data_IF_134357027391
#
_entry.id   IF_134357027391
#
_cell.length_a   1.000
_cell.length_b   1.000
_cell.length_c   1.000
_cell.angle_alpha   90.00
_cell.angle_beta   90.00
_cell.angle_gamma   90.00
#
_symmetry.space_group_name_H-M   'P 1'
#
loop_
_entity.id
_entity.type
_entity.pdbx_description
1 polymer ?
#
# COMPACT_ATOMS: atom_id res chain seq x y z
N UNK A 1 19.96 59.64 32.11
CA UNK A 1 19.44 58.55 31.06
C UNK A 1 18.61 57.58 30.84
N UNK A 2 17.48 56.85 31.63
CA UNK A 2 16.84 55.65 31.72
C UNK A 2 16.22 55.32 30.50
N UNK A 3 16.69 53.82 30.22
CA UNK A 3 16.08 53.09 29.32
C UNK A 3 14.46 52.52 29.69
N UNK A 4 13.90 53.02 28.80
CA UNK A 4 12.40 51.92 28.72
C UNK A 4 12.61 50.98 27.57
N UNK A 5 12.45 49.83 28.19
CA UNK A 5 12.13 48.12 27.65
C UNK A 5 10.81 48.35 27.69
N UNK A 6 9.96 48.29 26.44
CA UNK A 6 8.31 47.73 26.49
C UNK A 6 8.49 46.46 26.07
N UNK A 7 7.76 44.95 26.78
CA UNK A 7 8.22 44.10 26.51
C UNK A 7 6.00 44.12 25.63
N UNK A 8 6.52 43.49 24.90
CA UNK A 8 5.35 43.35 23.79
C UNK A 8 5.01 41.71 24.46
N UNK A 9 3.34 41.59 24.88
CA UNK A 9 2.88 40.59 25.31
C UNK A 9 2.09 39.76 23.91
N UNK A 10 2.77 38.72 24.40
CA UNK A 10 2.28 37.46 23.53
C UNK A 10 1.04 36.98 23.30
N UNK A 11 0.19 37.50 22.74
CA UNK A 11 -1.09 36.53 22.32
C UNK A 11 -0.89 35.23 22.25
N UNK A 12 -1.44 34.29 22.91
CA UNK A 12 -1.60 33.29 22.84
C UNK A 12 -2.46 32.58 21.92
N UNK A 13 -2.71 32.45 20.69
CA UNK A 13 -3.96 31.95 19.65
C UNK A 13 -4.08 30.59 20.20
N UNK A 14 -5.24 30.27 20.58
CA UNK A 14 -6.16 29.32 20.75
C UNK A 14 -6.13 28.56 19.25
N UNK A 15 -5.30 27.68 19.03
CA UNK A 15 -5.83 26.62 18.23
C UNK A 15 -7.46 26.06 18.15
N UNK A 16 -8.44 25.90 17.29
CA UNK A 16 -9.71 25.47 17.53
C UNK A 16 -9.20 24.66 16.84
N UNK A 17 -9.37 23.00 16.84
CA UNK A 17 -9.69 21.81 16.11
C UNK A 17 -10.42 21.86 15.40
N UNK A 18 -10.11 21.53 13.33
CA UNK A 18 -11.09 21.33 13.18
C UNK A 18 -12.24 20.68 12.94
N UNK A 19 -13.17 21.33 12.49
CA UNK A 19 -14.08 20.07 12.91
C UNK A 19 -14.67 19.31 11.85
N UNK A 20 -15.09 17.87 12.38
CA UNK A 20 -15.03 16.77 11.39
C UNK A 20 -15.99 16.63 10.30
N UNK A 21 -15.69 16.78 9.02
CA UNK A 21 -16.45 16.67 7.87
C UNK A 21 -17.92 16.47 8.50
N UNK A 22 -19.22 17.32 8.10
CA UNK A 22 -20.80 16.73 8.16
C UNK A 22 -20.96 16.15 7.00
N UNK A 23 -21.81 15.22 7.24
CA UNK A 23 -22.95 14.35 6.43
C UNK A 23 -23.95 14.80 6.41
N UNK A 24 -24.01 15.71 5.46
CA UNK A 24 -25.80 16.14 4.32
C UNK A 24 -26.07 15.82 3.45
N UNK A 25 -27.41 14.99 3.45
CA UNK A 25 -27.72 14.39 2.70
C UNK A 25 -27.23 13.96 1.35
N UNK A 26 -26.37 12.96 1.94
CA UNK A 26 -25.16 11.97 0.95
C UNK A 26 -24.22 12.68 0.28
N UNK A 27 -24.17 13.97 0.99
CA UNK A 27 -22.53 14.89 0.64
C UNK A 27 -21.66 14.79 1.71
N UNK A 28 -20.28 14.74 1.68
CA UNK A 28 -18.81 15.16 2.19
C UNK A 28 -18.88 16.55 2.48
N UNK A 29 -19.11 17.41 2.75
CA UNK A 29 -18.57 18.43 2.99
C UNK A 29 -17.20 18.85 3.72
N UNK A 30 -16.18 19.31 3.19
CA UNK A 30 -15.58 19.73 3.68
C UNK A 30 -15.13 21.14 4.36
N UNK A 31 -15.03 21.71 6.00
CA UNK A 31 -14.74 23.16 5.94
C UNK A 31 -13.65 23.83 5.47
N UNK A 32 -13.45 24.40 4.28
CA UNK A 32 -12.49 25.18 3.96
C UNK A 32 -12.12 26.66 4.77
N UNK A 33 -11.10 26.64 5.47
CA UNK A 33 -10.71 28.15 6.53
C UNK A 33 -9.85 28.30 5.29
N UNK A 34 -10.26 29.50 4.22
CA UNK A 34 -9.54 30.48 3.65
C UNK A 34 -9.90 31.86 4.35
N UNK A 35 -8.76 32.69 4.93
CA UNK A 35 -9.16 33.53 4.92
C UNK A 35 -10.01 35.06 4.33
N UNK A 36 -11.21 35.04 5.37
CA UNK A 36 -11.97 35.73 4.96
C UNK A 36 -13.34 35.62 3.67
N UNK A 37 -13.19 34.08 3.10
CA UNK A 37 -13.79 33.84 2.47
C UNK A 37 -14.92 32.70 3.19
N UNK A 38 -16.01 32.36 3.28
CA UNK A 38 -16.40 30.96 3.40
C UNK A 38 -17.42 31.20 2.26
N UNK A 39 -16.63 29.48 1.87
CA UNK A 39 -17.27 28.84 0.22
C UNK A 39 -17.34 27.00 0.73
N UNK A 40 -17.96 26.79 0.23
CA UNK A 40 -18.59 25.44 0.50
C UNK A 40 -17.74 24.32 -1.02
N UNK A 41 -16.22 23.36 -0.75
CA UNK A 41 -16.44 22.78 -1.25
C UNK A 41 -17.21 21.61 -1.64
N UNK A 42 -17.97 21.54 -2.81
CA UNK A 42 -18.86 19.92 -2.99
C UNK A 42 -18.12 18.97 -3.85
N UNK A 43 -17.72 18.37 -3.51
CA UNK A 43 -17.14 17.60 -4.25
C UNK A 43 -17.98 15.86 -3.97
N UNK A 44 -19.15 16.06 -5.34
CA UNK A 44 -20.15 14.82 -5.73
C UNK A 44 -19.12 13.67 -5.63
N UNK A 45 -19.92 12.92 -4.95
CA UNK A 45 -19.40 11.14 -4.66
C UNK A 45 -19.14 10.86 -5.94
N UNK A 46 -19.80 10.79 -7.20
CA UNK A 46 -19.12 10.71 -8.71
C UNK A 46 -18.59 11.27 -9.51
N UNK A 47 -17.65 12.36 -8.97
CA UNK A 47 -16.57 12.51 -9.35
C UNK A 47 -15.42 12.43 -9.27
N UNK A 48 -15.33 11.65 -8.12
CA UNK A 48 -13.94 11.00 -7.24
C UNK A 48 -13.77 9.44 -7.98
N UNK A 49 -15.49 9.23 -8.44
CA UNK A 49 -15.04 7.74 -9.35
C UNK A 49 -15.06 8.03 -10.92
N UNK A 50 -15.09 9.18 -11.16
CA UNK A 50 -14.87 9.30 -12.82
C UNK A 50 -13.78 9.71 -13.32
N UNK A 51 -12.82 10.22 -12.19
CA UNK A 51 -11.38 10.76 -12.03
C UNK A 51 -10.83 8.92 -12.41
N UNK A 52 -10.99 8.07 -12.20
CA UNK A 52 -10.69 6.33 -11.92
C UNK A 52 -10.86 5.73 -13.26
N UNK A 53 -12.11 6.09 -14.42
CA UNK A 53 -12.38 5.10 -15.22
C UNK A 53 -12.26 5.42 -16.59
N UNK A 54 -11.91 6.73 -17.31
CA UNK A 54 -11.84 6.83 -18.45
C UNK A 54 -10.58 6.55 -19.34
N UNK A 55 -10.72 5.44 -20.17
CA UNK A 55 -9.81 5.48 -21.50
C UNK A 55 -10.02 3.83 -21.98
N UNK A 56 -10.88 3.59 -23.31
CA UNK A 56 -10.29 2.45 -24.57
C UNK A 56 -10.01 1.14 -24.09
N UNK A 57 -10.74 0.61 -24.80
CA UNK A 57 -10.13 -1.42 -25.27
C UNK A 57 -9.10 -0.98 -26.12
N UNK A 58 -8.21 -2.22 -26.02
CA UNK A 58 -7.48 -2.53 -27.31
C UNK A 58 -6.34 -3.70 -26.55
N UNK A 59 -7.18 -5.13 -26.87
CA UNK A 59 -6.25 -6.26 -26.54
C UNK A 59 -5.47 -6.95 -27.60
N UNK A 60 -3.89 -7.31 -26.82
CA UNK A 60 -2.97 -7.60 -27.85
C UNK A 60 -2.70 -9.06 -26.50
N UNK A 61 -2.58 -10.27 -27.48
CA UNK A 61 -2.56 -11.54 -26.84
C UNK A 61 -0.67 -12.07 -26.88
N UNK A 62 -0.56 -12.19 -25.95
CA UNK A 62 0.85 -12.70 -25.40
C UNK A 62 1.19 -14.29 -25.52
N UNK A 63 1.49 -14.93 -26.18
CA UNK A 63 1.93 -16.40 -26.40
C UNK A 63 2.96 -16.67 -24.66
N UNK A 64 2.22 -17.22 -23.95
CA UNK A 64 2.90 -18.14 -23.12
C UNK A 64 4.07 -19.37 -23.54
N UNK A 65 5.52 -19.39 -23.25
CA UNK A 65 6.24 -19.88 -23.52
C UNK A 65 6.32 -21.68 -22.37
N UNK A 66 5.70 -22.72 -23.33
CA UNK A 66 5.59 -23.97 -22.83
C UNK A 66 7.17 -24.55 -23.07
N UNK A 67 8.04 -24.84 -21.90
CA UNK A 67 8.87 -26.17 -21.89
C UNK A 67 9.86 -25.81 -21.99
N UNK A 68 11.03 -25.15 -21.94
CA UNK A 68 12.38 -25.32 -22.14
C UNK A 68 12.26 -25.97 -20.48
N UNK A 69 13.92 -26.81 -20.57
CA UNK A 69 13.81 -27.02 -19.11
C UNK A 69 14.75 -26.63 -18.58
N UNK A 70 13.61 -26.56 -17.37
CA UNK A 70 14.81 -25.91 -15.88
C UNK A 70 15.73 -26.51 -15.13
N UNK A 71 16.53 -25.17 -15.54
CA UNK A 71 17.87 -25.28 -14.65
C UNK A 71 17.05 -25.42 -13.22
N UNK A 72 18.22 -26.42 -12.23
CA UNK A 72 17.86 -25.87 -10.79
C UNK A 72 17.94 -24.54 -10.66
N UNK A 73 16.89 -23.92 -10.17
CA UNK A 73 16.46 -22.48 -9.48
C UNK A 73 17.22 -22.66 -8.02
N UNK A 74 17.53 -21.92 -7.18
CA UNK A 74 18.07 -21.53 -5.97
C UNK A 74 15.97 -21.30 -5.65
N UNK A 75 16.79 -22.51 -3.65
CA UNK A 75 15.61 -22.75 -3.03
C UNK A 75 14.32 -21.23 -2.79
N UNK A 76 15.16 -20.28 -2.60
CA UNK A 76 14.68 -18.96 -2.30
C UNK A 76 13.31 -18.82 -3.29
N UNK A 77 13.60 -19.72 -4.74
CA UNK A 77 12.65 -19.05 -5.60
C UNK A 77 11.68 -19.87 -6.05
N UNK A 78 11.42 -21.10 -5.36
CA UNK A 78 11.03 -22.81 -5.51
C UNK A 78 10.15 -22.96 -4.05
N UNK A 79 10.19 -22.21 -2.65
CA UNK A 79 9.80 -22.53 -1.73
C UNK A 79 9.33 -21.16 -1.01
N UNK A 80 7.93 -21.51 -0.21
CA UNK A 80 7.85 -20.47 0.63
C UNK A 80 8.16 -20.77 2.06
N UNK A 81 7.93 -19.62 2.58
CA UNK A 81 8.29 -19.14 4.12
C UNK A 81 7.39 -19.33 5.15
N UNK A 82 6.90 -20.52 4.79
CA UNK A 82 5.28 -20.82 5.74
C UNK A 82 5.78 -21.05 7.19
N UNK A 83 5.13 -20.79 8.20
CA UNK A 83 4.56 -21.23 9.40
C UNK A 83 4.91 -22.71 9.79
N UNK A 84 4.93 -23.22 11.00
CA UNK A 84 5.28 -24.51 11.25
C UNK A 84 4.11 -25.50 11.47
N UNK A 85 3.06 -24.46 11.34
CA UNK A 85 1.98 -25.14 11.95
C UNK A 85 0.94 -25.66 10.59
N UNK A 86 1.28 -24.47 9.60
CA UNK A 86 0.57 -24.59 7.89
C UNK A 86 1.27 -25.91 7.45
N UNK A 87 2.64 -26.13 7.60
CA UNK A 87 3.06 -27.50 7.39
C UNK A 87 3.15 -28.63 7.82
N UNK A 88 2.95 -28.50 9.02
CA UNK A 88 2.66 -29.72 9.47
C UNK A 88 1.72 -30.24 10.61
N UNK A 89 0.48 -28.98 9.91
CA UNK A 89 -0.55 -29.10 10.90
C UNK A 89 -1.70 -30.19 10.13
N UNK A 90 -3.11 -30.27 9.99
CA UNK A 90 -4.24 -30.52 9.29
C UNK A 90 -4.16 -30.18 7.72
N UNK A 91 -3.99 -31.58 7.09
CA UNK A 91 -4.13 -31.25 5.58
C UNK A 91 -4.83 -30.40 5.63
N UNK A 92 -4.39 -29.13 4.88
CA UNK A 92 -5.70 -28.21 4.14
C UNK A 92 -5.69 -28.31 2.78
N UNK A 93 -6.68 -28.34 2.15
CA UNK A 93 -6.95 -28.89 1.17
C UNK A 93 -6.50 -27.17 0.01
N UNK A 94 -6.67 -26.44 0.33
CA UNK A 94 -6.26 -25.09 -0.32
C UNK A 94 -4.88 -25.00 -0.47
N UNK A 95 -4.39 -25.15 0.50
CA UNK A 95 -2.57 -25.22 0.44
C UNK A 95 -1.97 -26.45 -0.19
N UNK A 96 -2.79 -27.44 -0.23
CA UNK A 96 -2.38 -28.42 -1.55
C UNK A 96 -2.87 -28.17 -2.85
N UNK A 97 -3.97 -27.54 -2.82
CA UNK A 97 -4.13 -27.25 -4.44
C UNK A 97 -2.73 -25.17 -4.43
N UNK A 98 -2.10 -24.60 -3.52
CA UNK A 98 -1.55 -23.81 -3.88
C UNK A 98 -0.23 -24.61 -4.05
N UNK A 99 0.09 -25.61 -3.75
CA UNK A 99 1.62 -26.43 -3.96
C UNK A 99 1.41 -26.93 -5.09
N UNK A 100 0.26 -27.60 -5.29
CA UNK A 100 0.26 -28.14 -6.91
C UNK A 100 0.12 -27.41 -7.95
N UNK A 101 -0.19 -25.79 -7.99
CA UNK A 101 0.05 -24.59 -8.51
C UNK A 101 1.68 -24.12 -8.66
N UNK A 102 2.27 -24.43 -7.58
CA UNK A 102 3.37 -23.60 -7.75
C UNK A 102 4.57 -24.43 -8.28
N UNK A 103 4.49 -25.92 -8.32
CA UNK A 103 4.89 -27.23 -9.09
C UNK A 103 4.99 -27.04 -10.41
N UNK A 104 3.39 -26.58 -10.73
CA UNK A 104 3.10 -26.50 -12.62
C UNK A 104 3.94 -24.81 -12.95
N UNK A 105 4.32 -23.94 -11.82
CA UNK A 105 5.30 -22.41 -12.15
C UNK A 105 6.39 -22.60 -12.47
N UNK A 106 6.74 -23.47 -11.29
CA UNK A 106 7.82 -23.77 -11.38
C UNK A 106 8.57 -22.91 -9.61
N UNK A 107 8.24 -20.89 -10.24
CA UNK A 107 8.91 -19.89 -8.91
C UNK A 107 7.68 -19.99 -8.31
N UNK A 108 7.76 -18.96 -7.11
CA UNK A 108 6.67 -18.28 -6.69
C UNK A 108 6.43 -16.74 -7.04
N UNK A 109 7.21 -16.67 -7.68
CA UNK A 109 6.91 -15.42 -8.68
C UNK A 109 6.02 -15.68 -9.96
N UNK A 110 6.76 -16.89 -10.70
CA UNK A 110 5.59 -17.34 -11.51
C UNK A 110 4.18 -17.68 -11.33
N UNK A 111 3.44 -17.91 -9.96
CA UNK A 111 2.82 -18.23 -9.35
C UNK A 111 2.26 -17.05 -8.76
N UNK A 112 2.46 -16.22 -8.69
CA UNK A 112 1.86 -14.31 -8.49
C UNK A 112 1.35 -13.95 -9.24
N UNK A 113 2.13 -13.85 -10.55
CA UNK A 113 2.16 -13.98 -11.55
C UNK A 113 0.97 -14.19 -12.30
N UNK A 114 0.85 -15.80 -12.33
CA UNK A 114 -0.60 -16.44 -12.95
C UNK A 114 -1.35 -16.31 -12.10
N UNK A 115 -1.77 -15.91 -10.98
CA UNK A 115 -2.92 -15.68 -10.30
C UNK A 115 -3.44 -14.36 -10.40
N UNK A 116 -2.02 -13.23 -10.57
CA UNK A 116 -2.67 -11.90 -11.09
C UNK A 116 -3.48 -11.95 -12.57
N UNK A 117 -2.72 -12.84 -13.41
CA UNK A 117 -3.24 -12.35 -14.77
C UNK A 117 -4.93 -13.28 -14.93
N UNK A 118 -5.05 -14.05 -13.65
CA UNK A 118 -6.19 -15.12 -13.87
C UNK A 118 -7.20 -14.39 -13.55
N UNK A 119 -6.77 -12.86 -12.16
CA UNK A 119 -7.55 -12.26 -11.33
C UNK A 119 -8.45 -11.05 -12.06
N UNK A 120 -7.08 -10.68 -13.25
CA UNK A 120 -7.65 -9.56 -14.06
C UNK A 120 -9.09 -10.12 -15.34
N UNK A 121 -8.51 -11.48 -15.71
CA UNK A 121 -9.82 -11.94 -16.56
C UNK A 121 -10.75 -12.30 -15.95
N UNK A 122 -11.13 -12.27 -14.39
CA UNK A 122 -12.43 -12.18 -13.62
C UNK A 122 -12.60 -10.88 -13.66
N UNK A 123 -13.86 -10.53 -13.81
CA UNK A 123 -14.54 -9.19 -13.62
C UNK A 123 -15.12 -9.38 -12.19
N UNK A 124 -15.07 -10.45 -11.49
CA UNK A 124 -15.80 -11.17 -9.92
C UNK A 124 -15.46 -10.36 -8.78
N UNK A 125 -15.89 -9.97 -7.75
CA UNK A 125 -15.16 -9.64 -6.45
C UNK A 125 -14.91 -11.12 -5.52
N UNK A 126 -15.64 -12.09 -5.96
CA UNK A 126 -15.27 -13.58 -5.21
C UNK A 126 -14.38 -14.55 -6.30
N UNK A 127 -13.51 -14.55 -6.38
CA UNK A 127 -12.54 -15.87 -7.13
C UNK A 127 -11.81 -16.45 -6.36
N UNK A 128 -11.44 -17.66 -6.52
CA UNK A 128 -10.78 -18.59 -5.69
C UNK A 128 -9.47 -18.19 -5.79
N UNK A 129 -8.82 -17.36 -6.46
CA UNK A 129 -7.42 -16.75 -6.52
C UNK A 129 -6.96 -15.84 -5.36
N UNK A 130 -8.38 -15.16 -4.71
CA UNK A 130 -8.38 -14.05 -3.67
C UNK A 130 -8.05 -15.21 -2.39
N UNK A 131 -8.77 -15.98 -2.49
CA UNK A 131 -8.59 -16.70 -1.19
C UNK A 131 -7.60 -17.80 -0.79
N UNK A 132 -6.72 -18.26 -2.45
CA UNK A 132 -5.40 -18.46 -1.84
C UNK A 132 -4.44 -17.34 -1.81
N UNK A 133 -4.40 -16.11 -2.23
CA UNK A 133 -3.39 -15.66 -1.97
C UNK A 133 -4.18 -15.18 -0.34
N UNK A 134 -4.50 -15.40 0.07
CA UNK A 134 -5.32 -14.97 1.71
C UNK A 134 -4.33 -15.95 2.28
N UNK A 135 -4.53 -17.54 2.29
CA UNK A 135 -4.00 -18.26 2.75
C UNK A 135 -2.52 -18.41 2.84
N UNK A 136 -2.10 -18.26 1.42
CA UNK A 136 -0.60 -17.47 1.42
C UNK A 136 -0.21 -16.65 2.68
N UNK A 137 -0.34 -15.77 2.86
CA UNK A 137 -0.81 -15.07 3.34
C UNK A 137 -1.00 -14.86 5.22
N UNK A 138 -1.71 -15.62 5.35
CA UNK A 138 -2.32 -16.35 6.64
C UNK A 138 -1.35 -17.85 7.39
N UNK A 139 -0.59 -18.40 5.96
CA UNK A 139 0.77 -19.22 6.80
C UNK A 139 1.81 -18.55 6.29
N UNK A 140 1.88 -17.44 6.09
CA UNK A 140 3.47 -16.92 5.54
C UNK A 140 3.96 -16.01 7.32
N UNK A 141 4.95 -15.97 7.50
CA UNK A 141 5.47 -15.05 8.79
C UNK A 141 5.68 -13.45 8.71
N UNK A 142 5.56 -13.06 9.54
CA UNK A 142 5.94 -11.64 9.81
C UNK A 142 7.32 -11.60 9.54
N UNK A 143 7.88 -10.46 9.26
CA UNK A 143 9.25 -9.82 8.66
C UNK A 143 9.21 -8.94 10.53
N UNK A 144 10.83 -9.56 10.97
CA UNK A 144 10.81 -8.81 12.48
C UNK A 144 11.18 -7.33 11.90
N UNK A 145 11.87 -6.94 10.75
CA UNK A 145 12.43 -6.09 10.30
C UNK A 145 12.56 -5.67 8.83
N UNK A 146 12.57 -4.88 8.26
CA UNK A 146 12.75 -4.30 6.82
C UNK A 146 13.63 -3.10 6.80
N UNK A 147 14.62 -3.06 5.84
CA UNK A 147 15.38 -2.26 5.65
C UNK A 147 15.83 -1.92 4.24
N UNK A 148 16.51 -0.75 4.13
CA UNK A 148 16.95 -0.72 2.43
C UNK A 148 15.51 0.24 0.98
N UNK A 149 15.61 -0.21 0.32
CA UNK A 149 14.67 -0.37 -0.81
C UNK A 149 14.51 -1.70 -1.64
N UNK A 150 12.92 -1.64 -1.75
CA UNK A 150 12.77 -2.86 -1.91
C UNK A 150 11.59 -2.63 -3.14
N UNK A 151 11.22 -3.22 -4.55
CA UNK A 151 10.72 -3.03 -5.49
C UNK A 151 9.42 -2.82 -5.79
N UNK A 152 8.57 -2.72 -6.06
CA UNK A 152 6.79 -3.08 -5.96
C UNK A 152 6.50 -3.44 -7.20
N UNK A 153 5.07 -4.41 -6.71
CA UNK A 153 4.85 -4.96 -7.71
C UNK A 153 3.20 -4.85 -6.81
N UNK A 154 2.46 -4.90 -8.16
CA UNK A 154 0.64 -4.91 -7.77
C UNK A 154 0.91 -6.49 -8.19
N UNK A 155 -0.21 -7.06 -7.39
CA UNK A 155 -0.74 -9.09 -7.68
C UNK A 155 -2.38 -8.08 -8.14
N UNK A 156 -2.76 -7.60 -7.77
CA UNK A 156 -4.30 -7.72 -8.01
C UNK A 156 -4.86 -6.24 -6.94
N UNK A 157 -6.04 -5.97 -7.34
CA UNK A 157 -6.98 -4.87 -6.41
C UNK A 157 -8.60 -5.46 -6.53
N UNK A 158 -9.12 -5.22 -5.20
CA UNK A 158 -10.40 -5.65 -4.57
C UNK A 158 -11.11 -4.73 -4.49
N UNK A 159 -12.32 -4.60 -5.26
CA UNK A 159 -13.55 -3.62 -4.78
C UNK A 159 -14.14 -4.17 -3.91
N UNK A 160 -14.26 -3.34 -2.67
CA UNK A 160 -14.98 -3.41 -1.67
C UNK A 160 -16.14 -2.49 -0.84
N UNK A 161 -16.96 -2.64 -0.21
CA UNK A 161 -18.03 -1.97 0.14
C UNK A 161 -18.95 -1.07 -0.77
N UNK A 162 -18.82 0.38 -0.64
CA UNK A 162 -19.36 0.66 -1.65
C UNK A 162 -18.90 0.91 -3.08
N UNK A 163 -17.60 0.00 -3.39
CA UNK A 163 -17.75 -0.25 -4.91
C UNK A 163 -17.71 -1.85 -5.18
N UNK A 164 -18.33 -2.67 -4.40
CA UNK A 164 -19.53 -3.55 -4.57
C UNK A 164 -20.79 -3.83 -5.08
N UNK A 165 -21.22 -2.53 -5.44
CA UNK A 165 -22.51 -2.17 -5.83
C UNK A 165 -23.36 -2.75 -6.95
N UNK A 166 -22.04 -3.18 -7.68
CA UNK A 166 -22.32 -4.09 -8.88
C UNK A 166 -21.23 -5.62 -9.10
N UNK A 167 -21.20 -6.11 -8.04
CA UNK A 167 -19.89 -7.21 -7.83
C UNK A 167 -18.99 -7.27 -8.79
N UNK A 168 -18.53 -6.56 -9.55
CA UNK A 168 -17.43 -6.17 -10.18
C UNK A 168 -16.38 -5.42 -9.80
N UNK A 169 -15.27 -6.27 -10.20
CA UNK A 169 -13.53 -5.96 -9.42
C UNK A 169 -13.44 -4.78 -10.65
N UNK A 170 -13.98 -3.81 -10.05
CA UNK A 170 -13.88 -2.09 -11.36
C UNK A 170 -12.29 -1.88 -11.14
N UNK A 171 -11.70 -1.82 -9.81
CA UNK A 171 -10.27 -1.51 -9.33
C UNK A 171 -9.42 -2.06 -10.18
N UNK A 172 -9.71 -3.75 -10.28
CA UNK A 172 -8.84 -5.04 -10.71
C UNK A 172 -8.88 -4.35 -12.39
N UNK A 173 -9.94 -4.39 -13.00
CA UNK A 173 -10.21 -4.54 -14.55
C UNK A 173 -9.48 -2.93 -14.56
N UNK A 174 -9.48 -2.17 -14.28
CA UNK A 174 -8.73 -0.19 -14.36
C UNK A 174 -7.13 -0.52 -14.10
N UNK A 175 -6.70 -1.66 -13.69
CA UNK A 175 -5.22 -1.15 -12.80
C UNK A 175 -4.16 -1.82 -14.44
N UNK A 176 -4.49 -2.38 -15.75
CA UNK A 176 -3.77 -2.61 -16.45
C UNK A 176 -3.60 -1.11 -17.37
N UNK A 177 -4.75 -0.40 -17.25
CA UNK A 177 -4.39 0.80 -17.65
C UNK A 177 -4.08 2.25 -17.37
N UNK A 178 -3.95 1.99 -15.43
CA UNK A 178 -3.84 2.52 -14.99
C UNK A 178 -2.50 2.28 -14.34
N UNK A 179 -1.96 1.42 -14.55
CA UNK A 179 -0.57 1.01 -14.04
C UNK A 179 0.51 1.90 -15.55
N UNK A 180 -0.05 2.16 -16.47
CA UNK A 180 0.84 2.65 -17.49
C UNK A 180 0.85 4.46 -17.38
N UNK A 181 0.48 4.77 -16.30
CA UNK A 181 0.43 6.02 -15.64
C UNK A 181 0.83 5.88 -13.75
N UNK A 182 1.08 5.09 -13.45
CA UNK A 182 1.38 4.42 -12.08
C UNK A 182 3.26 5.31 -11.92
N UNK A 183 3.96 6.30 -11.25
CA UNK A 183 4.76 6.29 -11.13
C UNK A 183 5.40 5.41 -9.95
N UNK A 184 4.87 4.82 -9.16
CA UNK A 184 4.96 4.11 -8.42
C UNK A 184 6.01 2.55 -8.82
N UNK A 185 7.24 2.94 -7.66
CA UNK A 185 8.27 1.59 -8.23
C UNK A 185 8.74 1.04 -6.81
N UNK A 186 8.30 1.22 -6.16
CA UNK A 186 8.65 0.08 -4.41
C UNK A 186 8.45 1.26 -3.15
N UNK A 187 9.07 0.83 -2.17
CA UNK A 187 8.78 1.01 -0.66
C UNK A 187 10.55 1.32 -0.69
N UNK A 188 10.78 2.74 0.51
CA UNK A 188 12.18 2.61 1.18
C UNK A 188 11.76 2.29 2.49
N UNK A 189 12.86 1.36 3.74
CA UNK A 189 13.19 1.63 4.98
C UNK A 189 14.19 2.01 5.68
N UNK A 190 13.66 2.97 6.27
CA UNK A 190 15.31 3.72 7.01
C UNK A 190 14.79 3.49 9.07
N UNK A 191 15.83 3.15 9.56
CA UNK A 191 15.16 2.93 10.88
C UNK A 191 15.22 4.68 11.64
N UNK A 192 13.64 4.43 12.21
CA UNK A 192 13.29 5.61 12.26
C UNK A 192 14.09 6.56 13.40
N UNK A 193 14.65 7.41 13.76
CA UNK A 193 14.83 7.88 14.97
C UNK A 193 13.90 8.22 15.85
N UNK A 194 14.11 7.89 17.19
CA UNK A 194 13.26 8.51 18.58
C UNK A 194 12.72 9.09 18.69
N UNK A 195 13.38 10.44 18.76
CA UNK A 195 12.42 11.76 18.93
C UNK A 195 11.74 12.03 17.35
N UNK A 196 12.01 11.69 16.02
CA UNK A 196 11.17 11.82 15.48
C UNK A 196 9.79 11.14 15.49
N UNK A 197 9.89 9.47 15.63
CA UNK A 197 8.82 8.37 15.83
C UNK A 197 8.18 9.33 17.31
N UNK A 198 8.66 10.03 17.95
CA UNK A 198 7.98 10.26 19.18
C UNK A 198 6.99 11.46 18.97
N UNK A 199 7.47 12.69 18.12
CA UNK A 199 6.59 13.71 17.51
C UNK A 199 5.73 13.57 16.31
N UNK A 200 5.81 12.32 15.22
CA UNK A 200 4.93 12.48 14.41
C UNK A 200 3.93 11.28 15.10
N UNK A 201 3.94 10.67 15.90
CA UNK A 201 2.89 9.61 17.02
C UNK A 201 2.35 10.00 18.48
N UNK A 202 2.79 11.43 18.42
CA UNK A 202 2.22 12.46 19.42
C UNK A 202 2.36 11.55 20.84
N UNK A 203 3.89 10.48 20.90
CA UNK A 203 4.21 10.16 21.93
C UNK A 203 3.92 8.56 22.56
N UNK A 204 2.99 8.46 21.13
CA UNK A 204 2.50 7.09 21.46
C UNK A 204 3.02 6.01 21.03
N UNK A 205 4.29 6.01 19.85
CA UNK A 205 5.02 5.03 19.64
C UNK A 205 6.56 5.76 20.60
N UNK A 206 6.89 4.45 21.91
CA UNK A 206 7.80 5.06 22.56
C UNK A 206 9.44 4.53 22.08
N UNK A 207 9.48 3.48 20.80
CA UNK A 207 10.53 2.97 20.21
C UNK A 207 11.31 1.69 21.00
N UNK A 208 9.93 1.21 21.72
CA UNK A 208 10.25 -0.36 22.03
C UNK A 208 10.30 -1.14 21.19
N UNK A 209 9.70 -1.42 20.27
CA UNK A 209 10.06 -2.18 18.88
C UNK A 209 10.60 -1.37 17.70
N UNK A 210 11.37 -1.72 17.60
CA UNK A 210 12.05 -1.78 16.17
C UNK A 210 11.13 -1.48 14.90
N UNK A 211 11.35 0.20 14.71
CA UNK A 211 10.59 1.02 14.16
C UNK A 211 11.23 1.55 12.88
N UNK A 212 10.59 1.41 12.00
CA UNK A 212 11.04 2.28 10.92
C UNK A 212 9.87 3.18 9.96
N UNK A 213 10.61 4.68 9.01
CA UNK A 213 10.53 5.58 8.52
C UNK A 213 10.66 4.85 7.19
N UNK A 214 9.49 5.07 6.89
CA UNK A 214 9.40 4.07 5.78
C UNK A 214 8.60 5.14 4.93
N UNK A 215 9.26 5.08 3.21
CA UNK A 215 8.15 6.03 2.84
C UNK A 215 7.85 5.03 0.96
N UNK A 216 7.08 5.27 0.29
CA UNK A 216 6.74 5.04 -1.34
C UNK A 216 7.43 5.75 -1.92
N UNK A 217 8.21 5.21 -3.48
CA UNK A 217 8.62 5.64 -4.29
C UNK A 217 8.54 5.53 -5.65
N UNK A 218 8.75 6.64 -6.07
CA UNK A 218 8.40 7.08 -7.43
C UNK A 218 9.50 7.90 -8.28
N UNK A 219 9.32 7.21 -9.69
CA UNK A 219 10.09 7.62 -10.89
C UNK A 219 9.24 8.98 -11.59
N UNK A 220 10.02 9.79 -12.53
CA UNK A 220 10.01 10.46 -12.95
C UNK A 220 10.52 10.21 -14.57
N UNK A 221 11.08 9.44 -15.23
CA UNK A 221 11.45 9.05 -16.30
C UNK A 221 10.96 8.92 -17.34
N UNK A 222 9.76 8.83 -17.59
CA UNK A 222 8.68 8.98 -18.76
C UNK A 222 8.02 9.94 -18.20
N UNK A 223 7.81 10.68 -19.51
CA UNK A 223 6.16 12.02 -19.74
C UNK A 223 5.10 11.45 -18.70
N UNK A 224 4.57 10.43 -18.96
CA UNK A 224 3.56 10.11 -17.85
C UNK A 224 3.78 9.78 -16.44
N UNK A 225 5.45 9.07 -16.16
CA UNK A 225 5.30 9.63 -14.67
C UNK A 225 5.37 10.76 -14.27
N UNK A 226 6.02 11.53 -15.13
CA UNK A 226 6.60 13.21 -14.59
C UNK A 226 5.34 13.67 -13.86
N UNK A 227 4.00 14.00 -15.41
CA UNK A 227 2.68 14.44 -14.88
C UNK A 227 1.90 13.95 -13.68
N UNK A 228 2.15 12.43 -13.91
CA UNK A 228 1.69 11.78 -12.34
C UNK A 228 2.14 12.27 -10.97
N UNK A 229 3.41 12.76 -10.90
CA UNK A 229 4.13 13.11 -9.93
C UNK A 229 4.23 14.67 -9.78
N UNK A 230 4.15 15.43 -10.85
CA UNK A 230 3.61 16.96 -10.94
C UNK A 230 1.59 17.45 -10.67
N UNK A 231 1.13 16.02 -10.95
CA UNK A 231 -0.31 16.44 -10.24
C UNK A 231 -0.33 16.03 -9.16
N UNK A 232 0.58 15.02 -8.59
CA UNK A 232 0.71 15.17 -6.95
C UNK A 232 1.23 16.47 -6.20
N UNK A 233 2.50 16.89 -6.59
CA UNK A 233 3.00 18.47 -6.31
C UNK A 233 1.84 19.17 -6.16
N UNK A 234 1.19 19.22 -7.43
CA UNK A 234 -0.34 19.95 -7.57
C UNK A 234 -1.29 20.06 -6.42
N UNK A 235 -1.53 18.24 -5.81
CA UNK A 235 -2.43 18.54 -4.90
C UNK A 235 -1.54 17.96 -3.38
N UNK A 236 -0.71 18.85 -3.07
CA UNK A 236 0.18 19.18 -2.03
C UNK A 236 0.75 17.72 -1.33
N UNK A 237 0.30 16.66 -2.37
CA UNK A 237 1.47 15.15 -1.27
C UNK A 237 2.61 16.26 -0.79
N UNK A 238 2.75 15.76 0.29
CA UNK A 238 4.45 15.79 0.83
C UNK A 238 5.20 14.80 -0.06
N UNK A 239 6.43 15.39 -0.84
CA UNK A 239 7.10 14.69 -1.59
C UNK A 239 8.37 15.04 -1.03
N UNK A 240 9.27 13.90 -1.33
CA UNK A 240 10.72 14.20 -1.05
C UNK A 240 11.40 14.42 -2.23
N UNK A 241 12.74 14.53 -2.25
CA UNK A 241 13.16 14.59 -3.75
C UNK A 241 14.43 13.46 -3.40
N UNK A 242 14.58 12.54 -4.02
CA UNK A 242 15.56 11.25 -4.16
C UNK A 242 16.79 11.95 -3.81
N UNK A 243 18.31 11.03 -3.03
CA UNK A 243 19.62 11.85 -3.15
C UNK A 243 19.86 11.46 -4.29
N UNK A 244 21.10 12.14 -4.91
CA UNK A 244 21.77 11.90 -6.03
C UNK A 244 22.46 10.72 -5.91
N UNK A 245 22.98 9.75 -4.94
CA UNK A 245 22.97 8.31 -4.79
C UNK A 245 22.03 7.77 -5.28
N UNK A 246 21.24 7.58 -4.71
CA UNK A 246 19.58 7.24 -5.11
C UNK A 246 19.25 7.13 -6.58
N UNK A 247 19.29 8.25 -7.35
CA UNK A 247 19.00 8.53 -8.56
C UNK A 247 19.52 7.66 -9.07
N UNK A 248 21.02 7.68 -8.73
CA UNK A 248 22.02 7.25 -9.72
C UNK A 248 21.86 5.46 -9.75
N UNK A 249 21.73 4.66 -8.75
CA UNK A 249 21.70 3.41 -7.39
C UNK A 249 20.43 2.77 -8.08
N UNK A 250 18.99 3.47 -7.91
CA UNK A 250 17.85 2.89 -7.97
C UNK A 250 16.70 3.48 -8.84
N UNK A 251 15.39 2.98 -9.32
CA UNK A 251 14.32 3.17 -10.20
C UNK A 251 13.42 4.53 -9.48
N UNK A 252 14.10 5.60 -8.78
CA UNK A 252 13.15 6.42 -8.25
C UNK A 252 13.78 8.00 -8.10
N UNK A 253 13.18 8.83 -8.17
CA UNK A 253 13.82 10.19 -8.45
C UNK A 253 13.22 10.94 -7.34
N UNK A 254 11.60 10.44 -6.04
CA UNK A 254 11.05 11.03 -5.09
C UNK A 254 10.54 10.42 -4.37
N UNK A 255 10.42 10.34 -2.68
CA UNK A 255 9.88 9.64 -1.81
C UNK A 255 8.58 10.49 -1.71
N UNK A 256 7.73 9.52 -0.83
CA UNK A 256 6.15 10.58 -1.12
C UNK A 256 5.17 9.19 0.04
N UNK A 257 4.23 9.58 0.31
CA UNK A 257 3.24 8.54 0.96
C UNK A 257 3.83 8.12 2.55
N UNK A 258 4.56 9.05 3.08
CA UNK A 258 5.32 8.16 4.65
C UNK A 258 4.33 7.46 5.59
N UNK A 259 5.55 6.38 5.95
CA UNK A 259 4.89 5.62 6.95
C UNK A 259 5.45 4.96 7.78
N UNK A 260 5.09 4.63 8.82
CA UNK A 260 5.64 4.36 9.94
C UNK A 260 5.54 2.75 9.96
N UNK A 261 6.62 2.16 9.92
CA UNK A 261 6.75 0.57 9.74
C UNK A 261 7.27 -0.16 10.93
N UNK A 262 6.54 -1.12 11.64
CA UNK A 262 6.85 -2.12 12.41
C UNK A 262 6.02 -3.34 12.30
N UNK A 263 6.48 -3.91 13.48
CA UNK A 263 5.66 -5.06 13.99
C UNK A 263 4.35 -4.80 14.55
N UNK A 264 3.00 -5.52 14.51
CA UNK A 264 1.98 -5.23 14.90
C UNK A 264 1.16 -6.45 15.04
N UNK A 265 0.39 -6.15 15.40
CA UNK A 265 -1.24 -7.09 15.48
C UNK A 265 -1.95 -6.63 14.16
N UNK A 266 -2.66 -7.49 13.19
CA UNK A 266 -3.21 -7.40 12.43
C UNK A 266 -4.72 -6.44 12.57
N UNK A 267 -5.06 -5.40 11.49
CA UNK A 267 -6.08 -4.73 11.81
C UNK A 267 -7.26 -5.30 10.64
N UNK A 268 -6.74 -6.26 10.15
CA UNK A 268 -7.82 -7.50 9.35
C UNK A 268 -8.53 -8.41 10.32
N UNK A 269 -9.89 -8.64 10.73
CA UNK A 269 -10.37 -9.12 11.74
C UNK A 269 -10.49 -10.66 10.83
N UNK A 270 -10.19 -11.12 9.36
CA UNK A 270 -9.73 -12.42 8.86
C UNK A 270 -8.54 -13.24 9.42
N UNK A 271 -7.37 -11.91 9.73
CA UNK A 271 -6.33 -12.10 10.34
C UNK A 271 -6.27 -12.61 12.03
N UNK A 272 -7.28 -12.77 12.46
CA UNK A 272 -7.80 -12.42 13.77
C UNK A 272 -6.65 -11.97 15.01
N UNK A 273 -5.84 -10.78 14.35
CA UNK A 273 -5.19 -10.44 15.54
C UNK A 273 -3.94 -11.05 15.46
N UNK A 274 -3.26 -11.53 14.56
CA UNK A 274 -1.78 -12.06 14.29
C UNK A 274 -1.02 -11.18 14.11
N UNK A 275 0.26 -11.63 14.83
CA UNK A 275 1.33 -10.62 14.53
C UNK A 275 1.47 -10.61 13.05
N UNK A 276 2.08 -9.37 12.48
CA UNK A 276 2.33 -9.08 11.14
C UNK A 276 3.48 -7.89 11.10
N UNK A 277 3.89 -7.72 10.14
CA UNK A 277 4.51 -6.07 10.22
C UNK A 277 3.62 -5.29 9.72
N UNK A 278 3.13 -4.22 9.80
CA UNK A 278 2.50 -3.09 9.81
C UNK A 278 3.32 -1.76 8.59
N UNK A 279 2.29 -1.32 7.71
CA UNK A 279 2.65 0.32 7.42
C UNK A 279 1.36 0.86 7.71
N UNK A 280 1.79 1.76 8.66
CA UNK A 280 0.98 2.59 8.96
C UNK A 280 0.95 4.03 8.55
N UNK A 281 0.05 4.26 7.93
CA UNK A 281 -0.29 5.76 7.00
C UNK A 281 -1.05 6.79 7.68
N UNK A 282 -1.84 6.48 8.61
CA UNK A 282 -2.68 6.87 9.25
C UNK A 282 -2.66 8.31 10.47
N UNK A 283 -1.01 8.07 10.94
CA UNK A 283 -0.81 9.11 11.73
C UNK A 283 -0.93 10.50 10.85
N UNK A 284 -1.85 11.37 11.85
CA UNK A 284 -1.86 13.21 11.41
C UNK A 284 -0.60 13.70 10.88
N UNK A 285 0.50 13.86 11.81
CA UNK A 285 1.45 14.37 10.93
C UNK A 285 2.52 13.76 10.11
N UNK A 286 2.15 12.40 9.43
CA UNK A 286 2.70 12.10 8.51
C UNK A 286 2.06 12.90 6.75
N UNK A 287 0.89 13.50 7.61
CA UNK A 287 -0.20 14.20 6.25
C UNK A 287 -0.24 13.73 5.02
N UNK A 288 -0.69 12.41 5.43
CA UNK A 288 -0.63 11.56 3.88
C UNK A 288 -2.25 12.01 3.43
N UNK A 289 -2.32 11.84 2.28
CA UNK A 289 -3.39 12.49 1.66
C UNK A 289 -4.53 11.26 1.05
N UNK A 290 -5.91 11.51 1.07
CA UNK A 290 -6.59 10.52 0.79
C UNK A 290 -6.66 10.29 -0.20
N UNK A 291 -7.13 8.75 -0.33
CA UNK A 291 -7.50 7.79 0.36
C UNK A 291 -6.75 7.15 1.69
N UNK A 292 -5.10 7.62 1.36
CA UNK A 292 -3.87 6.58 1.92
C UNK A 292 -3.73 7.16 3.62
N UNK A 293 -4.26 8.33 4.12
CA UNK A 293 -4.64 8.45 5.30
C UNK A 293 -4.98 7.41 6.15
N UNK A 294 -5.65 6.73 5.42
CA UNK A 294 -6.86 5.84 5.83
C UNK A 294 -6.78 4.33 5.43
N UNK A 295 -5.14 4.12 5.60
CA UNK A 295 -4.13 3.06 5.04
C UNK A 295 -3.73 2.17 5.61
N UNK A 296 -3.87 1.19 6.40
CA UNK A 296 -2.70 0.41 7.41
C UNK A 296 -2.28 -0.90 6.11
N UNK A 297 -0.76 -0.77 5.74
CA UNK A 297 -0.59 -2.35 5.03
C UNK A 297 -0.24 -3.13 6.01
N UNK A 298 -0.02 -4.40 5.47
CA UNK A 298 0.00 -5.62 6.57
C UNK A 298 1.39 -6.49 5.47
N UNK A 299 2.37 -6.77 6.03
CA UNK A 299 3.13 -7.55 5.61
C UNK A 299 3.69 -8.66 5.78
N UNK A 300 3.70 -9.89 5.59
CA UNK A 300 4.58 -11.17 5.53
C UNK A 300 5.38 -11.33 4.52
N UNK A 301 6.13 -12.20 4.92
CA UNK A 301 7.62 -12.72 4.38
C UNK A 301 6.79 -13.87 3.58
N UNK A 302 6.69 -14.12 2.27
CA UNK A 302 6.34 -15.59 1.17
C UNK A 302 7.43 -15.99 1.45
N UNK A 303 8.85 -15.30 0.80
CA UNK A 303 10.14 -16.65 0.48
C UNK A 303 11.06 -15.17 0.78
N UNK A 304 12.63 -15.68 0.67
CA UNK A 304 13.89 -15.25 1.15
C UNK A 304 13.61 -14.30 0.52
N UNK A 305 13.34 -13.06 0.61
CA UNK A 305 13.46 -11.22 0.32
C UNK A 305 12.12 -10.95 -0.73
N UNK A 306 11.37 -11.74 -0.57
CA UNK A 306 9.93 -11.66 -1.32
C UNK A 306 8.38 -11.74 -0.45
N UNK A 307 8.40 -10.40 0.30
CA UNK A 307 7.41 -10.14 1.00
C UNK A 307 6.15 -9.90 0.45
N UNK A 308 5.09 -10.39 1.00
CA UNK A 308 3.86 -10.21 0.57
C UNK A 308 2.76 -9.14 1.22
N UNK A 309 1.89 -7.66 0.76
CA UNK A 309 1.41 -6.87 1.47
C UNK A 309 0.06 -7.08 1.12
N UNK A 310 -1.46 -6.81 2.02
CA UNK A 310 -2.62 -6.34 2.43
C UNK A 310 -2.37 -4.98 2.78
N UNK A 311 -3.51 -4.90 0.96
CA UNK A 311 -3.92 -3.02 1.63
C UNK A 311 -5.24 -3.14 1.84
N UNK A 312 -4.92 -2.48 3.30
CA UNK A 312 -6.20 -2.28 4.40
C UNK A 312 -6.69 -1.14 4.44
N UNK A 313 -8.05 -0.69 3.99
CA UNK A 313 -8.31 0.88 4.27
C UNK A 313 -9.70 0.65 5.32
N UNK A 314 -9.66 1.61 6.30
CA UNK A 314 -10.53 2.35 7.20
C UNK A 314 -11.85 2.17 6.01
N UNK A 315 -13.24 1.87 6.49
CA UNK A 315 -14.30 2.28 5.54
C UNK A 315 -15.19 3.14 6.76
N UNK A 316 -15.03 3.13 7.93
CA UNK A 316 -15.45 4.02 8.27
C UNK A 316 -14.79 5.22 8.39
N UNK A 317 -15.02 6.07 7.55
CA UNK A 317 -14.44 7.29 7.20
C UNK A 317 -14.82 8.37 7.99
N UNK A 318 -15.97 8.35 8.76
CA UNK A 318 -16.59 9.20 10.14
C UNK A 318 -15.56 9.68 10.59
N UNK A 319 -14.42 8.39 10.81
CA UNK A 319 -14.02 8.55 12.73
C UNK A 319 -12.60 9.16 11.75
N UNK A 320 -11.76 9.91 12.78
CA UNK A 320 -10.60 10.08 12.82
C UNK A 320 -9.58 9.24 13.72
N UNK A 321 -8.07 8.76 12.76
CA UNK A 321 -7.58 7.94 13.34
C UNK A 321 -7.27 8.68 14.62
N UNK A 322 -7.27 7.37 15.67
CA UNK A 322 -7.27 7.51 17.17
C UNK A 322 -6.37 5.93 17.17
N UNK A 323 -5.22 5.54 17.87
CA UNK A 323 -3.85 4.64 17.78
C UNK A 323 -4.59 3.82 19.27
N UNK A 324 -5.42 4.49 20.20
CA UNK A 324 -5.69 4.30 21.22
C UNK A 324 -7.22 3.25 21.16
N UNK A 325 -8.03 3.16 20.07
CA UNK A 325 -9.34 3.06 20.02
C UNK A 325 -8.85 1.28 19.42
N UNK A 326 -10.02 0.89 19.71
CA UNK A 326 -9.80 -0.78 18.51
C UNK A 326 -10.34 -0.61 17.37
N UNK A 327 -9.19 -1.42 16.59
CA UNK A 327 -9.02 -1.36 15.64
C UNK A 327 -10.62 -2.06 14.64
N UNK A 328 -11.27 -2.55 14.93
CA UNK A 328 -12.69 -2.93 14.57
C UNK A 328 -13.65 -1.64 14.37
N UNK A 329 -12.95 -0.80 15.03
CA UNK A 329 -14.43 0.57 14.87
C UNK A 329 -13.91 1.44 14.04
N UNK A 330 -12.69 0.88 12.83
CA UNK A 330 -12.21 1.70 12.22
C UNK A 330 -13.32 0.49 10.57
N UNK A 331 -13.71 -0.45 11.13
CA UNK A 331 -14.40 -1.21 9.49
C UNK A 331 -12.92 -1.51 8.67
N UNK A 332 -11.94 -1.94 9.17
CA UNK A 332 -10.92 -2.35 7.79
C UNK A 332 -11.45 -3.21 6.66
N UNK A 333 -10.87 -2.92 5.61
CA UNK A 333 -11.71 -4.23 4.40
C UNK A 333 -10.24 -4.71 3.80
N UNK A 334 -9.77 -5.37 2.55
CA UNK A 334 -8.88 -5.57 2.22
C UNK A 334 -9.70 -4.91 0.81
N UNK A 335 -8.32 -4.38 0.36
CA UNK A 335 -8.75 -3.69 -1.27
C UNK A 335 -7.09 -4.07 -2.05
N UNK A 336 -6.58 -5.13 -1.68
CA UNK A 336 -5.65 -5.55 -2.65
C UNK A 336 -4.69 -6.50 -1.87
N UNK A 337 -3.31 -7.04 -2.85
CA UNK A 337 -2.66 -7.60 -2.55
C UNK A 337 -1.18 -6.82 -3.31
N UNK A 338 -0.18 -6.92 -3.17
CA UNK A 338 0.91 -6.63 -3.79
C UNK A 338 2.18 -7.01 -2.77
N UNK A 339 3.22 -6.68 -4.03
CA UNK A 339 4.72 -7.54 -3.37
C UNK A 339 6.08 -6.17 -3.29
N UNK A 340 6.66 -6.94 -2.71
CA UNK A 340 8.04 -5.67 -2.09
C UNK A 340 8.71 -7.04 -2.67
N UNK A 341 9.86 -6.64 -3.37
CA UNK A 341 10.92 -7.49 -3.77
C UNK A 341 12.43 -6.99 -3.66
N UNK A 342 13.66 -8.32 -3.44
CA UNK A 342 14.70 -7.70 -3.58
C UNK A 342 15.11 -7.68 -4.79
N UNK A 343 16.81 -7.23 -5.07
CA UNK A 343 17.08 -7.06 -6.25
C UNK A 343 17.06 -8.65 -7.05
N UNK A 344 16.81 -9.77 -6.76
CA UNK A 344 17.36 -10.83 -7.04
C UNK A 344 15.49 -11.24 -7.49
N UNK A 345 14.78 -11.15 -7.09
CA UNK A 345 13.11 -11.31 -7.33
C UNK A 345 12.69 -10.03 -8.20
N UNK A 346 13.81 -8.84 -8.18
CA UNK A 346 13.08 -7.84 -9.33
C UNK A 346 13.83 -8.26 -10.67
N UNK A 347 15.02 -9.11 -10.66
CA UNK A 347 15.83 -9.64 -12.29
C UNK A 347 14.59 -10.02 -12.71
N UNK A 348 13.89 -11.10 -12.02
CA UNK A 348 12.82 -12.24 -12.47
C UNK A 348 11.65 -11.78 -12.88
N UNK A 349 10.91 -10.87 -11.95
CA UNK A 349 10.28 -9.61 -12.09
C UNK A 349 10.11 -9.10 -13.66
N UNK A 350 10.78 -8.65 -13.68
CA UNK A 350 11.16 -7.84 -15.18
C UNK A 350 11.24 -9.20 -16.53
N UNK A 351 11.86 -10.20 -16.55
CA UNK A 351 12.12 -11.52 -16.99
C UNK A 351 10.92 -11.78 -17.47
N UNK A 352 10.02 -11.97 -16.47
CA UNK A 352 8.49 -12.41 -16.69
C UNK A 352 7.82 -11.69 -17.30
N UNK A 353 7.99 -10.36 -17.27
CA UNK A 353 6.97 -9.24 -17.27
C UNK A 353 6.05 -8.98 -16.36
N UNK A 354 6.34 -9.19 -15.25
CA UNK A 354 5.10 -8.84 -13.96
C UNK A 354 4.73 -7.54 -13.31
N UNK A 355 3.85 -6.73 -14.17
CA UNK A 355 3.79 -5.80 -13.53
C UNK A 355 4.94 -4.53 -13.59
N UNK A 356 5.21 -4.68 -14.98
CA UNK A 356 6.11 -4.01 -15.76
C UNK A 356 5.38 -2.85 -16.77
N UNK A 357 5.98 -1.52 -16.37
CA UNK A 357 5.66 -0.38 -17.80
C UNK A 357 6.05 -0.93 -18.69
N UNK A 358 5.30 -1.41 -19.98
CA UNK A 358 6.05 -1.26 -20.80
C UNK A 358 6.06 -0.35 -22.30
#
# INVERSE_FOLDING_TARGET
>A
MKHTCRMATQRTMKIIPPHPPLLKGGHIIFPLWKRGIQGDFQMKTNTLILCLVAIFLSSCAVAGRQGEGLRPQPEKFTQFTFKKECVEGPKDQLLAEIERDLKQRGTVLDLMKFYSDELQKDIGTKSPYFDKLQKIFDCSMAPKEMDGYLHGAVIAFQSQELMKIFDVNVLNLAWPLARVFSPWTGKTFETCDPQKLKDITDGFETGEVPTNWGSNTYSTRTFRQKVAVDTMKALHVGLEPATAEEIRTRDYDVKGFFFIGREGRSVNPDNKGRMVYQFNYRWPKLKTFPPDNYCIDEIVQIAGGLYMGQLLYATDMSRAYDPKLDPDLYRYCNFGYFLLLDEDWEKMRVEIGFDVVR
#
